data_IF_299354593656
#
_entry.id   IF_299354593656
#
_cell.length_a   1.000
_cell.length_b   1.000
_cell.length_c   1.000
_cell.angle_alpha   90.00
_cell.angle_beta   90.00
_cell.angle_gamma   90.00
#
_symmetry.space_group_name_H-M   'P 1'
#
loop_
_entity.id
_entity.type
_entity.pdbx_description
1 polymer ?
#
# COMPACT_ATOMS: atom_id res chain seq x y z
N UNK A 1 -56.09 19.16 1.17
CA UNK A 1 -56.01 20.43 0.44
C UNK A 1 -54.19 20.67 0.72
N UNK A 2 -53.73 20.85 -0.11
CA UNK A 2 -52.70 21.23 -0.40
C UNK A 2 -51.02 20.63 -0.03
N UNK A 3 -50.57 19.45 -0.43
CA UNK A 3 -49.09 18.80 -0.52
C UNK A 3 -48.08 20.21 -0.14
N UNK A 4 -47.21 20.09 0.53
CA UNK A 4 -45.84 20.58 -0.65
C UNK A 4 -44.71 19.45 -0.22
N UNK A 5 -44.62 18.94 -1.09
CA UNK A 5 -43.14 17.84 -1.11
C UNK A 5 -42.15 19.42 -1.28
N UNK A 6 -41.22 19.19 -0.32
CA UNK A 6 -40.25 20.27 -0.01
C UNK A 6 -39.32 19.01 -0.52
N UNK A 7 -38.30 18.97 -1.36
CA UNK A 7 -37.00 18.56 -1.61
C UNK A 7 -36.13 18.50 -1.31
N UNK A 8 -35.84 17.28 -0.62
CA UNK A 8 -34.71 17.24 0.39
C UNK A 8 -33.28 18.54 -0.33
N UNK A 9 -32.77 18.83 -0.01
CA UNK A 9 -31.48 19.31 -1.16
C UNK A 9 -29.96 18.25 -0.45
N UNK A 10 -30.05 17.71 -1.75
CA UNK A 10 -28.60 16.90 -1.90
C UNK A 10 -27.95 17.79 -1.72
N UNK A 11 -27.20 17.70 -0.28
CA UNK A 11 -25.84 18.53 -0.72
C UNK A 11 -24.53 17.89 -1.69
N UNK A 12 -23.70 18.04 -2.72
CA UNK A 12 -23.01 17.82 -2.63
C UNK A 12 -22.02 17.59 -1.51
N UNK A 13 -21.27 16.88 -1.21
CA UNK A 13 -20.28 16.38 -0.12
C UNK A 13 -19.05 16.72 -0.83
N UNK A 14 -18.34 18.17 -0.57
CA UNK A 14 -17.69 18.97 -1.37
C UNK A 14 -16.59 18.26 -0.51
N UNK A 15 -15.77 17.39 -1.26
CA UNK A 15 -14.47 17.37 -0.86
C UNK A 15 -13.71 18.58 -0.80
N UNK A 16 -13.93 18.79 0.78
CA UNK A 16 -12.42 20.07 0.41
C UNK A 16 -10.76 19.61 1.08
N UNK A 17 -10.46 19.64 -0.12
CA UNK A 17 -9.14 19.58 -0.32
C UNK A 17 -8.66 20.72 0.77
N UNK A 18 -8.45 19.74 2.06
CA UNK A 18 -7.55 20.66 3.08
C UNK A 18 -5.91 20.73 2.67
N UNK A 19 -5.66 21.91 1.68
CA UNK A 19 -4.46 22.63 1.18
C UNK A 19 -4.00 23.36 2.31
N UNK A 20 -3.46 22.29 3.52
CA UNK A 20 -2.38 22.35 4.20
C UNK A 20 -1.08 22.56 3.37
N UNK A 21 -1.23 24.38 3.22
CA UNK A 21 0.30 24.86 3.05
C UNK A 21 1.06 25.54 4.66
N UNK A 22 1.91 23.63 4.64
CA UNK A 22 2.77 24.18 5.80
C UNK A 22 4.42 24.86 5.38
N UNK A 23 4.33 25.82 5.67
CA UNK A 23 5.99 26.57 4.93
C UNK A 23 7.11 25.28 5.24
N UNK A 24 7.97 24.73 4.24
CA UNK A 24 9.16 24.05 4.40
C UNK A 24 8.81 22.36 3.74
N UNK A 25 8.01 22.05 3.39
CA UNK A 25 7.12 20.71 2.82
C UNK A 25 8.56 20.47 1.61
N UNK A 26 8.71 19.15 1.11
CA UNK A 26 8.80 19.11 -0.34
C UNK A 26 7.76 17.62 -0.88
N UNK A 27 7.69 18.19 -1.87
CA UNK A 27 6.39 17.33 -2.66
C UNK A 27 7.69 16.52 -3.70
N UNK A 28 6.68 15.30 -3.54
CA UNK A 28 7.29 14.23 -3.97
C UNK A 28 5.92 13.19 -5.12
N UNK A 29 6.13 13.37 -6.08
CA UNK A 29 5.21 12.48 -7.18
C UNK A 29 6.15 11.71 -7.97
N UNK A 30 5.43 10.38 -8.85
CA UNK A 30 6.16 9.80 -9.40
C UNK A 30 5.29 8.70 -9.95
N UNK A 31 5.16 8.09 -11.12
CA UNK A 31 4.27 7.10 -11.56
C UNK A 31 5.38 5.94 -12.38
N UNK A 32 4.85 4.71 -12.12
CA UNK A 32 5.56 3.44 -11.98
C UNK A 32 4.93 2.20 -12.78
N UNK A 33 5.96 1.08 -13.31
CA UNK A 33 5.62 -0.21 -13.41
C UNK A 33 6.30 -1.39 -13.19
N UNK A 34 5.57 -2.11 -12.22
CA UNK A 34 6.47 -3.60 -12.13
C UNK A 34 5.39 -4.72 -12.44
N UNK A 35 6.15 -5.93 -13.27
CA UNK A 35 5.98 -7.54 -12.97
C UNK A 35 6.12 -8.44 -12.00
N UNK A 36 5.21 -8.71 -11.68
CA UNK A 36 5.70 -9.75 -10.16
C UNK A 36 4.79 -11.11 -10.70
N UNK A 37 5.59 -12.11 -10.35
CA UNK A 37 5.32 -13.54 -10.37
C UNK A 37 4.22 -14.02 -10.11
N UNK A 38 3.08 -13.42 -9.41
CA UNK A 38 1.89 -13.61 -8.72
C UNK A 38 0.64 -13.02 -9.76
N UNK A 39 -0.50 -14.03 -9.68
CA UNK A 39 -1.65 -13.40 -9.69
C UNK A 39 -2.37 -12.00 -9.28
N UNK A 40 -3.01 -11.31 -10.08
CA UNK A 40 -3.56 -10.12 -9.28
C UNK A 40 -4.36 -10.44 -8.02
N UNK A 41 -5.41 -11.70 -7.94
CA UNK A 41 -5.94 -11.85 -6.56
C UNK A 41 -4.49 -12.34 -5.66
N UNK A 42 -3.68 -12.96 -5.53
CA UNK A 42 -2.88 -13.45 -4.85
C UNK A 42 -2.14 -12.20 -4.57
N UNK A 43 -1.79 -11.11 -5.57
CA UNK A 43 -1.14 -9.68 -5.01
C UNK A 43 -2.14 -8.38 -4.18
N UNK A 44 -3.39 -8.43 -4.98
CA UNK A 44 -4.46 -7.79 -3.80
C UNK A 44 -4.86 -8.50 -2.45
N UNK A 45 -4.71 -9.95 -1.80
CA UNK A 45 -4.69 -10.49 -0.60
C UNK A 45 -3.90 -10.32 0.48
N UNK A 46 -2.41 -9.77 -0.40
CA UNK A 46 -1.53 -9.80 0.38
C UNK A 46 -1.62 -7.76 1.20
N UNK A 47 -2.03 -7.41 0.21
CA UNK A 47 -2.17 -5.95 0.15
C UNK A 47 -3.51 -5.81 1.60
N UNK A 48 -4.29 -6.53 1.24
CA UNK A 48 -5.04 -6.58 2.55
C UNK A 48 -4.79 -7.20 3.76
N UNK A 49 -4.47 -8.00 3.99
CA UNK A 49 -3.45 -9.04 5.08
C UNK A 49 -2.82 -8.01 6.12
N UNK A 50 -2.92 -7.86 6.92
CA UNK A 50 -2.15 -6.88 7.56
C UNK A 50 -0.49 -7.87 8.68
N UNK A 51 -1.01 -9.37 8.50
CA UNK A 51 0.46 -9.91 8.81
C UNK A 51 1.74 -10.07 7.66
N UNK A 52 0.88 -10.29 6.22
CA UNK A 52 1.94 -10.42 5.17
C UNK A 52 1.99 -9.15 4.86
N UNK A 53 1.07 -8.33 4.48
CA UNK A 53 1.41 -6.74 4.44
C UNK A 53 2.84 -6.28 5.54
N UNK A 54 2.86 -6.76 6.72
CA UNK A 54 3.87 -5.97 7.98
C UNK A 54 5.56 -6.87 7.25
N UNK A 55 5.76 -7.71 6.16
CA UNK A 55 6.41 -8.40 5.66
C UNK A 55 6.97 -7.66 4.77
N UNK A 56 6.04 -7.24 4.14
CA UNK A 56 6.21 -6.52 2.52
C UNK A 56 6.79 -4.77 2.74
N UNK A 57 6.52 -4.14 3.77
CA UNK A 57 6.79 -3.46 4.47
C UNK A 57 8.04 -3.04 4.57
N UNK A 58 9.14 -2.21 3.65
CA UNK A 58 10.60 -1.91 4.39
C UNK A 58 10.92 -1.32 5.93
N UNK A 59 11.48 -1.99 6.47
CA UNK A 59 11.60 -1.48 7.97
C UNK A 59 10.29 -1.14 9.11
N UNK A 60 9.11 -2.28 8.68
CA UNK A 60 8.33 -2.22 9.28
C UNK A 60 8.66 -3.18 10.43
N UNK A 61 7.92 -2.59 12.09
CA UNK A 61 8.58 -2.90 12.94
C UNK A 61 7.10 -3.82 13.45
N UNK A 62 6.36 -3.28 13.81
CA UNK A 62 4.66 -3.49 13.68
C UNK A 62 3.55 -2.80 12.46
N UNK A 63 2.83 -3.74 12.41
CA UNK A 63 1.68 -3.67 11.92
C UNK A 63 0.40 -3.87 12.44
N UNK A 64 -0.77 -3.21 12.51
CA UNK A 64 -2.11 -3.63 13.19
C UNK A 64 -2.96 -2.24 12.31
N UNK A 65 -4.51 -4.08 12.29
CA UNK A 65 -5.12 -3.27 11.67
C UNK A 65 -6.30 -2.50 13.11
N UNK A 66 -6.37 -1.25 12.95
CA UNK A 66 -6.84 -0.41 14.06
C UNK A 66 -8.82 0.03 13.15
N UNK A 67 -9.38 -0.06 12.36
CA UNK A 67 -10.29 -0.34 11.62
C UNK A 67 -10.38 -1.03 10.51
N UNK A 68 -11.76 -0.79 9.79
CA UNK A 68 -11.95 -1.47 8.46
C UNK A 68 -11.05 -0.65 7.46
N UNK A 69 -10.05 -1.06 6.38
CA UNK A 69 -8.78 -0.90 5.97
C UNK A 69 -8.46 0.28 6.35
N UNK A 70 -8.08 0.32 7.82
CA UNK A 70 -7.14 1.10 8.37
C UNK A 70 -6.00 0.69 9.46
N UNK A 71 -4.83 0.75 8.90
CA UNK A 71 -3.97 0.37 9.87
C UNK A 71 -3.03 1.03 10.86
N UNK A 72 -2.51 0.68 11.26
CA UNK A 72 -1.20 1.49 12.06
C UNK A 72 0.11 1.04 12.17
N UNK A 73 1.01 1.52 11.81
CA UNK A 73 2.47 0.85 11.73
C UNK A 73 3.35 1.57 12.26
N UNK A 74 4.38 0.84 12.52
CA UNK A 74 5.67 1.57 13.15
C UNK A 74 6.91 0.94 12.38
N UNK A 75 7.20 2.08 11.57
CA UNK A 75 8.24 1.94 10.29
C UNK A 75 9.60 2.74 10.51
N UNK A 76 10.68 1.94 10.25
CA UNK A 76 11.90 2.26 10.72
C UNK A 76 12.46 2.94 9.23
N UNK A 77 12.77 3.97 9.06
CA UNK A 77 13.03 4.32 7.49
C UNK A 77 14.28 5.23 7.69
N UNK A 78 15.56 5.01 6.96
CA UNK A 78 16.79 5.54 6.60
C UNK A 78 17.00 6.11 5.39
N UNK A 79 17.88 7.72 5.42
CA UNK A 79 17.46 8.49 4.22
C UNK A 79 18.94 8.83 4.38
N UNK A 80 20.22 8.35 3.75
CA UNK A 80 21.91 8.52 4.12
C UNK A 80 21.60 8.66 4.91
N UNK A 81 22.39 9.74 5.90
CA UNK A 81 22.54 9.22 7.41
C UNK A 81 21.68 9.52 8.63
N UNK A 82 20.63 9.73 7.80
CA UNK A 82 19.15 10.07 8.74
C UNK A 82 18.27 8.60 9.11
N UNK A 83 18.38 8.03 10.27
CA UNK A 83 17.20 7.04 10.48
C UNK A 83 16.51 7.24 11.71
N UNK A 84 15.11 7.01 11.39
CA UNK A 84 14.32 7.52 12.11
C UNK A 84 13.11 6.17 12.21
N UNK A 85 12.79 6.19 13.38
CA UNK A 85 11.18 5.77 13.80
C UNK A 85 9.86 6.58 13.53
N UNK A 86 9.07 6.27 12.25
CA UNK A 86 7.79 6.69 12.18
C UNK A 86 6.80 5.76 12.76
N UNK A 87 6.10 6.35 13.67
CA UNK A 87 4.42 6.08 13.76
C UNK A 87 3.56 6.65 12.54
N UNK A 88 3.24 5.61 11.54
CA UNK A 88 2.48 6.00 10.14
C UNK A 88 0.83 5.29 10.85
N UNK A 89 0.21 5.93 9.81
CA UNK A 89 -1.42 5.32 9.67
C UNK A 89 -2.02 5.18 8.33
N UNK A 90 -1.97 4.04 7.88
CA UNK A 90 -2.73 4.10 6.35
C UNK A 90 -4.35 3.74 5.91
N UNK A 91 -4.74 4.15 5.30
CA UNK A 91 -5.56 3.60 5.02
C UNK A 91 -5.78 3.33 3.49
N UNK A 92 -7.16 1.84 3.27
CA UNK A 92 -7.13 1.58 1.72
C UNK A 92 -8.60 2.07 1.50
N UNK A 93 -8.80 2.69 0.26
CA UNK A 93 -9.88 3.05 -0.46
C UNK A 93 -10.28 2.36 -1.76
N UNK A 94 -11.02 3.21 -2.43
CA UNK A 94 -11.46 3.15 -3.66
C UNK A 94 -11.24 1.61 -4.11
N UNK A 95 -11.36 0.37 -3.19
CA UNK A 95 -11.42 -1.02 -3.39
C UNK A 95 -12.14 -1.68 -4.26
N UNK A 96 -11.79 -2.29 -5.34
CA UNK A 96 -12.40 -3.00 -6.69
C UNK A 96 -11.17 -4.41 -7.04
N UNK A 97 -11.45 -5.17 -6.04
CA UNK A 97 -10.69 -6.48 -6.59
C UNK A 97 -11.25 -7.30 -7.57
N UNK A 98 -9.98 -8.01 -7.75
CA UNK A 98 -8.73 -7.72 -7.36
C UNK A 98 -7.79 -6.44 -8.37
N UNK A 99 -8.75 -5.71 -8.91
CA UNK A 99 -7.85 -4.88 -9.67
C UNK A 99 -6.90 -3.44 -9.55
N UNK A 100 -7.92 -2.95 -8.38
CA UNK A 100 -7.62 -1.40 -7.77
C UNK A 100 -7.56 -1.01 -6.54
N UNK A 101 -6.85 -0.37 -5.88
CA UNK A 101 -6.87 0.19 -4.61
C UNK A 101 -6.09 1.51 -4.68
N UNK A 102 -7.04 2.77 -3.39
CA UNK A 102 -6.13 3.13 -3.06
C UNK A 102 -5.24 3.54 -1.74
N UNK A 103 -4.02 3.84 -2.07
CA UNK A 103 -3.28 3.68 -0.47
C UNK A 103 -3.54 5.51 -0.01
N UNK A 104 -3.53 5.55 1.08
CA UNK A 104 -3.32 7.02 1.79
C UNK A 104 -2.62 6.71 3.32
N UNK A 105 -1.48 7.93 3.22
CA UNK A 105 -1.27 7.29 4.98
C UNK A 105 -0.04 8.59 5.21
N UNK A 106 -0.21 8.50 6.44
CA UNK A 106 0.36 9.87 7.24
C UNK A 106 1.75 9.14 8.32
N UNK A 107 2.92 9.60 8.79
CA UNK A 107 3.79 9.34 9.25
C UNK A 107 4.49 10.38 10.33
N UNK A 108 4.35 10.41 11.54
CA UNK A 108 4.89 11.22 12.54
C UNK A 108 6.68 10.97 12.95
N UNK A 109 7.76 11.50 12.87
CA UNK A 109 8.69 11.06 13.43
C UNK A 109 9.54 12.44 14.38
N UNK A 110 10.61 12.12 15.23
CA UNK A 110 11.23 12.86 15.72
C UNK A 110 12.22 14.38 14.37
N UNK A 111 11.79 13.25 13.35
CA UNK A 111 12.69 14.29 12.57
C UNK A 111 12.50 14.76 11.25
N UNK A 112 10.88 14.63 11.70
CA UNK A 112 9.45 14.99 10.41
C UNK A 112 8.40 14.19 10.16
N UNK A 113 7.47 14.78 9.49
CA UNK A 113 6.48 13.98 8.72
C UNK A 113 6.20 14.06 7.60
N UNK A 114 5.72 12.89 6.97
CA UNK A 114 5.27 12.61 5.74
C UNK A 114 3.84 12.24 5.54
N UNK A 115 3.31 12.51 4.19
CA UNK A 115 1.75 12.28 4.60
C UNK A 115 1.89 12.28 2.74
N UNK A 116 0.79 11.30 2.62
CA UNK A 116 0.92 10.71 1.02
C UNK A 116 -0.07 10.08 0.36
N UNK A 117 -0.58 9.58 -1.00
CA UNK A 117 -1.74 9.34 -1.45
C UNK A 117 -1.12 7.91 -2.08
N UNK A 118 -1.17 6.96 -2.90
CA UNK A 118 -0.72 6.66 -4.45
C UNK A 118 -2.29 5.93 -4.54
N UNK A 119 -2.24 5.28 -6.32
CA UNK A 119 -3.18 4.65 -6.87
C UNK A 119 -2.23 3.19 -7.28
N UNK A 120 -3.02 1.91 -7.32
CA UNK A 120 -1.98 0.66 -7.99
C UNK A 120 -3.42 0.22 -7.78
N UNK A 121 -2.95 -0.43 -9.91
CA UNK A 121 -3.61 -1.09 -10.35
C UNK A 121 -3.21 -2.69 -11.16
N UNK A 122 -3.66 -3.44 -10.95
CA UNK A 122 -3.87 -4.52 -11.05
C UNK A 122 -3.89 -5.35 -11.99
N UNK A 123 -3.27 -5.96 -13.19
CA UNK A 123 -3.47 -6.30 -14.29
C UNK A 123 -2.79 -7.25 -14.41
N UNK A 124 -3.61 -8.75 -15.55
CA UNK A 124 -2.70 -9.87 -15.32
C UNK A 124 -2.02 -9.64 -16.77
N UNK A 125 -0.49 -10.09 -16.58
CA UNK A 125 0.24 -9.98 -17.99
C UNK A 125 0.44 -11.07 -18.11
N UNK A 126 0.86 -11.59 -19.80
CA UNK A 126 1.02 -12.19 -20.51
C UNK A 126 1.45 -13.43 -20.61
N UNK A 127 2.32 -13.47 -19.55
CA UNK A 127 2.69 -14.53 -18.51
C UNK A 127 2.15 -15.34 -17.35
N UNK A 128 0.98 -14.66 -17.14
CA UNK A 128 0.20 -15.37 -15.93
C UNK A 128 0.13 -14.43 -14.86
N UNK A 129 0.73 -13.69 -14.61
CA UNK A 129 1.36 -12.88 -13.67
C UNK A 129 0.72 -11.91 -13.36
N UNK A 130 1.31 -10.62 -12.54
CA UNK A 130 0.53 -9.21 -12.66
C UNK A 130 1.27 -8.60 -13.25
N UNK A 131 0.87 -7.50 -14.12
CA UNK A 131 1.41 -5.86 -14.29
C UNK A 131 0.70 -5.23 -13.27
N UNK A 132 1.40 -4.37 -12.34
CA UNK A 132 1.41 -3.37 -11.21
C UNK A 132 1.76 -2.15 -11.83
N UNK A 133 0.81 -1.11 -11.78
CA UNK A 133 1.09 0.74 -12.26
C UNK A 133 0.79 0.72 -10.85
N UNK A 134 1.07 1.89 -10.92
CA UNK A 134 1.47 2.96 -9.32
C UNK A 134 1.40 4.26 -9.67
N UNK A 135 0.97 5.22 -9.19
CA UNK A 135 1.11 6.68 -9.18
C UNK A 135 1.28 7.01 -7.60
N UNK A 136 2.06 7.85 -7.11
CA UNK A 136 2.08 8.43 -5.91
C UNK A 136 2.05 9.87 -5.56
N UNK A 137 1.66 10.10 -4.88
CA UNK A 137 1.75 11.93 -4.18
C UNK A 137 2.11 12.17 -3.15
N UNK A 138 3.24 12.25 -2.35
CA UNK A 138 3.68 12.50 -1.00
C UNK A 138 4.13 14.06 -0.26
N UNK A 139 3.76 14.64 0.55
CA UNK A 139 4.66 15.52 1.28
C UNK A 139 5.31 15.39 2.15
N UNK A 140 6.85 15.86 2.32
CA UNK A 140 7.95 15.23 3.55
C UNK A 140 8.02 16.83 4.37
N UNK A 141 8.22 16.66 5.76
CA UNK A 141 8.40 18.00 6.07
C UNK A 141 9.22 17.95 7.52
N UNK A 142 10.33 18.78 7.84
CA UNK A 142 10.82 18.52 8.83
C UNK A 142 12.47 18.58 8.31
N UNK A 143 13.08 17.96 9.65
CA UNK A 143 14.41 17.77 9.33
C UNK A 143 14.86 17.01 8.16
N UNK A 144 14.23 16.09 8.04
CA UNK A 144 14.39 15.03 6.72
C UNK A 144 13.66 15.86 5.53
N UNK A 145 13.12 16.55 5.32
CA UNK A 145 13.31 17.38 3.81
C UNK A 145 14.50 18.49 3.59
N UNK A 146 14.89 18.37 4.82
CA UNK A 146 16.52 19.23 4.15
C UNK A 146 17.54 18.71 3.33
N UNK A 147 17.44 17.18 3.47
CA UNK A 147 18.26 16.25 2.74
C UNK A 147 18.48 16.88 0.82
N UNK A 148 17.57 17.10 0.26
CA UNK A 148 16.89 17.34 -0.70
C UNK A 148 16.26 16.79 -1.30
N UNK A 149 15.32 17.23 -2.59
CA UNK A 149 14.80 16.10 -3.31
C UNK A 149 14.91 15.23 -4.19
N UNK A 150 16.08 15.57 -4.69
CA UNK A 150 16.95 14.35 -5.24
C UNK A 150 17.18 13.22 -4.53
N UNK A 151 17.69 13.25 -3.10
CA UNK A 151 17.95 12.33 -2.26
C UNK A 151 16.65 11.65 -1.73
N UNK A 152 15.74 12.50 -1.52
CA UNK A 152 14.73 12.06 -1.06
C UNK A 152 13.79 10.82 -2.09
N UNK A 153 13.63 11.35 -3.73
CA UNK A 153 13.21 11.12 -4.84
C UNK A 153 14.04 9.36 -4.50
N UNK A 154 15.40 9.64 -4.37
CA UNK A 154 16.27 7.94 -4.56
C UNK A 154 15.94 7.18 -3.36
N UNK A 155 15.78 7.80 -2.50
CA UNK A 155 15.46 7.05 -1.23
C UNK A 155 13.59 6.71 -1.58
N UNK A 156 12.73 6.89 -1.75
CA UNK A 156 11.66 6.87 -2.44
C UNK A 156 11.65 5.56 -2.99
N UNK A 157 12.34 5.90 -4.42
CA UNK A 157 12.62 4.37 -5.67
C UNK A 157 13.15 3.49 -5.01
N UNK A 158 14.18 3.00 -3.69
CA UNK A 158 14.80 2.49 -3.24
C UNK A 158 13.88 1.56 -2.21
N UNK A 159 12.56 2.14 -2.28
CA UNK A 159 12.06 2.02 -1.17
C UNK A 159 10.93 0.85 -1.53
N UNK A 160 10.39 1.73 -2.33
CA UNK A 160 8.94 1.23 -3.87
C UNK A 160 9.38 -0.36 -4.32
N UNK A 161 10.52 -0.44 -4.72
CA UNK A 161 11.58 -1.07 -5.51
C UNK A 161 11.53 -2.58 -4.34
N UNK A 162 12.20 -2.16 -3.14
CA UNK A 162 11.78 -3.51 -2.34
C UNK A 162 10.77 -3.89 -1.78
N UNK A 163 9.74 -2.68 -1.88
CA UNK A 163 8.49 -3.06 -1.55
C UNK A 163 7.97 -4.38 -2.30
N UNK A 164 7.57 -3.89 -3.65
CA UNK A 164 7.14 -4.40 -4.81
C UNK A 164 7.82 -5.92 -4.92
N UNK A 165 9.24 -5.88 -4.54
CA UNK A 165 10.14 -7.34 -4.45
C UNK A 165 9.47 -8.01 -3.68
N UNK A 166 9.05 -7.61 -2.37
CA UNK A 166 8.91 -8.43 -1.08
C UNK A 166 7.12 -8.81 -1.47
N UNK A 167 6.45 -7.65 -2.22
CA UNK A 167 4.94 -7.79 -2.08
C UNK A 167 4.64 -9.11 -3.44
N UNK A 168 5.40 -9.17 -4.81
CA UNK A 168 5.93 -10.10 -5.26
C UNK A 168 6.55 -11.77 -4.66
N UNK A 169 7.38 -11.84 -3.85
CA UNK A 169 7.49 -13.04 -3.00
C UNK A 169 6.39 -13.63 -1.96
N UNK A 170 6.05 -12.46 -1.31
CA UNK A 170 4.46 -12.84 -0.61
C UNK A 170 3.59 -13.29 -1.38
N UNK A 171 3.29 -12.61 -2.09
CA UNK A 171 2.06 -13.02 -3.24
C UNK A 171 2.09 -14.74 -3.85
N UNK A 172 3.72 -14.82 -4.31
CA UNK A 172 3.89 -16.13 -4.80
C UNK A 172 4.10 -17.39 -3.73
N UNK A 173 4.86 -16.47 -2.55
CA UNK A 173 4.45 -18.12 -1.62
C UNK A 173 3.43 -18.67 -1.00
N UNK A 174 2.41 -17.43 -1.01
CA UNK A 174 0.69 -18.24 -1.07
C UNK A 174 0.47 -19.29 -2.19
N UNK A 175 1.18 -18.89 -3.43
CA UNK A 175 0.62 -19.69 -4.76
C UNK A 175 1.33 -20.94 -4.17
N UNK A 176 2.45 -21.01 -3.86
CA UNK A 176 3.24 -22.33 -3.82
C UNK A 176 2.45 -23.07 -2.29
N UNK A 177 2.27 -22.78 -1.68
CA UNK A 177 1.99 -23.10 -0.17
C UNK A 177 0.23 -23.94 -0.63
N UNK A 178 -0.49 -23.30 -1.19
CA UNK A 178 -1.76 -23.92 -1.36
C UNK A 178 -1.75 -24.49 -2.45
N UNK A 179 -0.85 -24.88 -3.48
CA UNK A 179 -0.71 -25.71 -4.64
C UNK A 179 0.56 -27.43 -3.87
N UNK A 180 1.11 -26.87 -3.04
CA UNK A 180 0.95 -28.41 -1.84
C UNK A 180 0.07 -28.72 -1.27
N UNK A 181 -0.87 -27.79 -0.84
CA UNK A 181 -1.44 -28.49 -0.09
C UNK A 181 -2.51 -29.26 -1.13
N UNK A 182 -2.63 -28.65 -2.52
CA UNK A 182 -3.56 -29.24 -3.01
C UNK A 182 -2.65 -30.90 -3.45
N UNK A 183 -1.53 -31.11 -3.12
CA UNK A 183 -0.82 -32.23 -3.77
C UNK A 183 -0.95 -33.21 -2.64
N UNK A 184 -0.98 -32.46 -1.29
CA UNK A 184 -0.86 -33.33 -0.10
C UNK A 184 -2.19 -34.40 -0.21
N UNK A 185 -3.39 -33.33 -0.51
CA UNK A 185 -4.56 -33.92 -0.35
C UNK A 185 -4.83 -34.90 -1.31
N UNK A 186 -4.46 -34.60 -2.70
CA UNK A 186 -4.07 -35.51 -3.43
C UNK A 186 -3.83 -36.78 -3.49
N UNK A 187 -2.38 -36.83 -2.64
CA UNK A 187 -1.94 -38.36 -2.15
C UNK A 187 -2.48 -38.67 -1.48
N UNK A 188 -3.28 -38.23 -0.61
CA UNK A 188 -4.32 -38.76 0.39
C UNK A 188 -4.84 -39.41 0.45
N UNK A 189 -5.73 -39.18 -0.90
CA UNK A 189 -7.01 -39.47 -1.51
C UNK A 189 -6.71 -40.73 -2.12
N UNK A 190 -5.32 -40.90 -3.25
CA UNK A 190 -5.04 -42.23 -3.41
C UNK A 190 -4.21 -43.34 -2.46
N UNK A 191 -3.33 -43.09 -1.57
CA UNK A 191 -2.94 -44.05 -0.46
C UNK A 191 -4.17 -44.83 0.14
N UNK A 192 -4.81 -45.15 0.12
CA UNK A 192 -6.05 -45.82 0.78
C UNK A 192 -6.47 -47.25 0.74
N UNK A 193 -5.76 -47.83 0.18
CA UNK A 193 -6.21 -49.23 0.01
C UNK A 193 -5.15 -50.17 0.33
N UNK A 194 -4.62 -50.60 1.65
CA UNK A 194 -4.53 -52.05 1.74
C UNK A 194 -5.22 -52.75 2.63
#
# INVERSE_FOLDING_TARGET
WIGMDDPVPSHPVQETAVKIAGAGGKALSAAGEVNLDASPQAVFDVMLNPEALSKVIPGCNALQRVGENQYRADVTVGIGMIKARYAAEVSLSDLEPPHRLRLSGSGLSSVGSAKGSGMVHLERNDHGGTRLRYDYEAEVSGKVAAVGGRMLEGAARIVLAQLFEQLGNQAAGKRAQARASWWKRLLYRFGGKK
#
